data_IF_327703711870
#
_entry.id   IF_327703711870
#
_cell.length_a   1.000
_cell.length_b   1.000
_cell.length_c   1.000
_cell.angle_alpha   90.00
_cell.angle_beta   90.00
_cell.angle_gamma   90.00
#
_symmetry.space_group_name_H-M   'P 1'
#
loop_
_entity.id
_entity.type
_entity.pdbx_description
1 polymer ?
#
# COMPACT_ATOMS: atom_id res chain seq x y z
N UNK A 1 -28.12 20.97 -3.35
CA UNK A 1 -27.27 20.72 -5.00
C UNK A 1 -25.73 20.90 -4.25
N UNK A 2 -25.05 21.78 -4.15
CA UNK A 2 -23.61 21.96 -2.99
C UNK A 2 -23.50 20.33 -2.23
N UNK A 3 -24.39 19.70 -1.79
CA UNK A 3 -24.18 18.10 -1.09
C UNK A 3 -23.88 17.01 -1.63
N UNK A 4 -24.78 17.07 -3.03
CA UNK A 4 -24.41 15.93 -3.72
C UNK A 4 -23.09 16.30 -4.36
N UNK A 5 -22.77 17.06 -4.83
CA UNK A 5 -21.36 16.65 -5.66
C UNK A 5 -20.68 16.26 -4.69
N UNK A 6 -20.29 16.90 -3.27
CA UNK A 6 -19.25 16.93 -2.17
C UNK A 6 -19.43 15.37 -1.42
N UNK A 7 -20.71 14.93 -1.79
CA UNK A 7 -20.49 13.96 -1.23
C UNK A 7 -20.60 12.21 -1.93
N UNK A 8 -20.51 12.49 -3.61
CA UNK A 8 -19.88 11.76 -4.26
C UNK A 8 -18.16 11.92 -4.40
N UNK A 9 -17.63 13.69 -4.15
CA UNK A 9 -16.58 13.23 -4.23
C UNK A 9 -15.64 12.75 -2.95
N UNK A 10 -16.29 12.59 -1.79
CA UNK A 10 -16.19 11.77 -1.08
C UNK A 10 -15.96 10.34 -0.56
N UNK A 11 -16.45 10.00 -1.97
CA UNK A 11 -16.06 8.26 -2.03
C UNK A 11 -14.74 7.89 -2.07
N UNK A 12 -14.16 6.91 -0.85
CA UNK A 12 -12.69 6.48 -1.34
C UNK A 12 -12.88 6.14 -2.36
N UNK A 13 -13.78 5.05 -3.41
CA UNK A 13 -13.53 4.17 -4.43
C UNK A 13 -13.41 5.23 -5.81
N UNK A 14 -13.68 6.51 -5.52
CA UNK A 14 -13.50 7.48 -6.71
C UNK A 14 -12.04 7.43 -6.69
N UNK A 15 -10.85 7.05 -5.69
CA UNK A 15 -9.23 6.87 -5.98
C UNK A 15 -8.87 6.33 -5.76
N UNK A 16 -9.38 4.99 -5.95
CA UNK A 16 -9.30 3.58 -6.19
C UNK A 16 -8.64 3.42 -6.67
N UNK A 17 -7.30 2.69 -6.77
CA UNK A 17 -6.53 1.68 -7.96
C UNK A 17 -6.78 0.51 -7.66
N UNK A 18 -7.58 -0.23 -8.30
CA UNK A 18 -8.27 -1.40 -7.73
C UNK A 18 -7.15 -2.69 -7.89
N UNK A 19 -7.68 -3.89 -6.85
CA UNK A 19 -6.61 -4.88 -6.99
C UNK A 19 -5.84 -4.84 -8.37
N UNK A 20 -6.50 -5.30 -9.57
CA UNK A 20 -6.02 -5.72 -10.44
C UNK A 20 -4.85 -4.72 -11.24
N UNK A 21 -4.87 -3.72 -10.97
CA UNK A 21 -3.82 -2.66 -11.19
C UNK A 21 -2.89 -2.12 -10.58
N UNK A 22 -3.12 -3.28 -9.32
CA UNK A 22 -1.98 -3.23 -8.04
C UNK A 22 -0.73 -4.09 -8.34
N UNK A 23 0.57 -3.51 -8.20
CA UNK A 23 1.24 -4.12 -7.88
C UNK A 23 1.66 -4.86 -6.51
N UNK A 24 1.76 -6.22 -6.18
CA UNK A 24 1.35 -7.06 -4.72
C UNK A 24 2.46 -7.66 -4.38
N UNK A 25 2.66 -8.46 -3.43
CA UNK A 25 3.61 -9.49 -3.03
C UNK A 25 2.57 -10.86 -2.16
N UNK A 26 3.15 -11.85 -2.45
CA UNK A 26 2.37 -12.96 -1.32
C UNK A 26 3.28 -13.34 -0.21
N UNK A 27 2.43 -13.44 0.99
CA UNK A 27 3.34 -13.21 2.24
C UNK A 27 4.18 -14.53 2.45
N UNK A 28 3.99 -15.54 1.01
CA UNK A 28 5.30 -16.45 1.42
C UNK A 28 6.29 -16.59 0.78
N UNK A 29 6.13 -15.21 -0.11
CA UNK A 29 7.42 -14.96 -0.80
C UNK A 29 8.65 -14.79 0.08
N UNK A 30 9.69 -15.57 -0.74
CA UNK A 30 11.17 -15.27 -0.14
C UNK A 30 11.36 -13.65 -0.67
N UNK A 31 12.74 -13.26 0.12
CA UNK A 31 13.29 -11.69 0.22
C UNK A 31 14.08 -11.48 -1.51
N UNK A 32 14.11 -12.26 -1.72
CA UNK A 32 14.58 -12.51 -3.62
C UNK A 32 13.62 -12.66 -4.49
N UNK A 33 12.22 -13.22 -3.95
CA UNK A 33 11.01 -13.16 -5.14
C UNK A 33 10.66 -11.49 -4.70
N UNK A 34 10.62 -10.97 -3.56
CA UNK A 34 10.21 -9.73 -3.09
C UNK A 34 10.88 -8.80 -3.77
N UNK A 35 12.29 -8.90 -3.43
CA UNK A 35 13.21 -7.96 -4.64
C UNK A 35 12.94 -7.81 -5.73
N UNK A 36 12.77 -9.00 -6.47
CA UNK A 36 12.62 -9.17 -7.84
C UNK A 36 11.34 -8.07 -8.31
N UNK A 37 9.89 -8.49 -7.65
CA UNK A 37 8.91 -8.21 -7.86
C UNK A 37 8.91 -6.50 -7.83
N UNK A 38 9.57 -5.95 -6.67
CA UNK A 38 9.90 -4.61 -6.41
C UNK A 38 10.58 -3.64 -7.49
N UNK A 39 11.73 -4.29 -8.09
CA UNK A 39 12.01 -3.78 -8.91
C UNK A 39 11.59 -4.04 -10.11
N UNK A 40 10.92 -4.73 -10.63
CA UNK A 40 10.18 -5.02 -11.70
C UNK A 40 9.15 -3.75 -12.04
N UNK A 41 8.55 -3.75 -10.61
CA UNK A 41 7.19 -2.87 -10.65
C UNK A 41 7.51 -1.26 -10.68
N UNK A 42 8.66 -1.37 -9.85
CA UNK A 42 9.77 -0.17 -9.76
C UNK A 42 8.93 1.05 -8.69
N UNK A 43 8.47 0.52 -7.49
CA UNK A 43 7.67 0.87 -6.39
C UNK A 43 8.24 0.81 -4.85
N UNK A 44 8.56 1.97 -4.64
CA UNK A 44 9.15 1.70 -3.16
C UNK A 44 8.78 0.67 -2.00
N UNK A 45 7.27 0.61 -1.94
CA UNK A 45 6.22 0.24 -0.94
C UNK A 45 5.40 -0.89 -1.87
N UNK A 46 5.35 -2.35 -1.45
CA UNK A 46 4.17 -3.21 -1.83
C UNK A 46 3.35 -3.56 -1.05
N UNK A 47 2.07 -3.81 -1.27
CA UNK A 47 1.09 -4.40 -0.46
C UNK A 47 1.70 -5.92 -0.06
N UNK A 48 1.22 -6.79 1.24
CA UNK A 48 1.63 -7.98 1.11
C UNK A 48 0.37 -8.55 1.66
N UNK A 49 0.00 -9.77 0.45
CA UNK A 49 -0.96 -10.59 0.85
C UNK A 49 -1.30 -11.64 1.26
N UNK A 50 -1.98 -12.33 1.47
CA UNK A 50 -2.46 -13.91 1.30
C UNK A 50 -2.70 -14.13 0.24
N UNK A 51 -2.60 -15.66 0.11
CA UNK A 51 -2.94 -16.35 -1.23
C UNK A 51 -4.76 -16.55 -1.38
N UNK A 52 -5.56 -15.91 -0.43
CA UNK A 52 -6.50 -15.78 0.05
C UNK A 52 -7.30 -14.47 -0.21
N UNK A 53 -6.75 -13.36 -0.73
CA UNK A 53 -6.67 -11.97 -0.79
C UNK A 53 -6.42 -10.99 0.26
N UNK A 54 -6.11 -11.63 1.44
CA UNK A 54 -6.45 -10.48 2.72
C UNK A 54 -5.23 -9.83 2.67
N UNK A 55 -5.15 -8.60 2.95
CA UNK A 55 -3.99 -7.52 3.15
C UNK A 55 -3.35 -8.15 4.19
N UNK A 56 -1.97 -8.54 4.56
CA UNK A 56 -1.21 -9.41 5.65
C UNK A 56 -0.59 -7.66 5.89
N UNK A 57 0.29 -6.56 5.20
CA UNK A 57 0.81 -6.14 5.53
C UNK A 57 1.48 -5.17 4.47
N UNK A 58 2.81 -4.73 4.74
CA UNK A 58 3.16 -3.50 3.30
C UNK A 58 4.67 -3.76 3.21
N UNK A 59 5.91 -4.36 2.55
CA UNK A 59 6.56 -4.05 2.53
C UNK A 59 7.32 -2.82 1.68
N UNK A 60 8.59 -2.67 2.26
CA UNK A 60 9.18 -1.04 1.81
C UNK A 60 10.53 -1.52 1.48
N UNK A 61 11.15 -0.57 0.52
CA UNK A 61 12.43 -1.08 0.45
C UNK A 61 13.45 -0.52 1.55
N UNK A 62 12.94 -0.25 2.11
CA UNK A 62 13.87 0.01 3.79
C UNK A 62 13.23 -0.84 4.87
N UNK A 63 13.12 -2.02 4.60
CA UNK A 63 12.47 -3.22 5.07
C UNK A 63 13.53 -4.04 5.00
N UNK A 64 13.73 -4.26 3.56
CA UNK A 64 14.53 -4.76 2.62
C UNK A 64 16.04 -4.15 2.89
N UNK A 65 16.12 -3.21 2.93
CA UNK A 65 17.83 -2.78 3.58
C UNK A 65 18.16 -2.50 4.58
N UNK A 66 17.37 -2.53 5.71
CA UNK A 66 17.41 -3.18 7.15
C UNK A 66 17.84 -4.58 7.38
N UNK A 67 16.72 -5.54 6.79
CA UNK A 67 16.89 -6.79 6.98
C UNK A 67 18.42 -7.56 6.45
N UNK A 68 18.84 -6.94 5.09
CA UNK A 68 19.95 -7.28 5.09
C UNK A 68 20.74 -6.75 5.33
N UNK A 69 21.01 -5.24 5.85
CA UNK A 69 22.37 -5.34 7.47
C UNK A 69 22.21 -6.37 8.45
N UNK A 70 20.94 -6.23 9.04
CA UNK A 70 20.79 -6.99 9.93
C UNK A 70 21.10 -8.35 10.11
N UNK A 71 20.92 -9.09 8.88
CA UNK A 71 21.14 -10.37 8.92
C UNK A 71 22.50 -10.91 8.11
N UNK A 72 23.29 -9.65 8.55
CA UNK A 72 25.06 -9.83 8.58
C UNK A 72 25.61 -10.12 7.13
N UNK A 73 24.80 -9.35 5.91
CA UNK A 73 25.11 -9.35 4.77
C UNK A 73 24.42 -10.12 3.83
N UNK A 74 23.49 -10.55 3.89
CA UNK A 74 22.47 -11.67 3.29
C UNK A 74 23.68 -12.35 1.44
N UNK A 75 23.49 -13.07 1.68
CA UNK A 75 23.92 -13.62 0.25
C UNK A 75 22.60 -13.83 -0.91
N UNK A 76 22.53 -13.97 -1.76
CA UNK A 76 21.01 -14.19 -2.82
C UNK A 76 20.97 -15.80 -2.20
N UNK A 77 21.96 -16.37 -1.98
CA UNK A 77 21.27 -17.95 -1.33
C UNK A 77 20.17 -17.49 0.03
N UNK A 78 20.43 -17.01 0.95
CA UNK A 78 20.04 -16.20 1.83
C UNK A 78 18.83 -15.86 1.66
N UNK A 79 18.72 -14.90 0.92
CA UNK A 79 17.50 -14.11 0.15
C UNK A 79 16.54 -14.91 -0.17
N UNK A 80 17.08 -16.19 -0.87
CA UNK A 80 16.15 -17.73 -1.56
C UNK A 80 15.42 -18.18 -0.44
N UNK A 81 16.63 -18.53 0.12
CA UNK A 81 16.23 -19.19 2.07
C UNK A 81 15.10 -18.53 3.10
N UNK A 82 15.09 -17.49 2.96
CA UNK A 82 14.09 -16.64 3.60
C UNK A 82 13.31 -16.10 3.15
N UNK A 83 12.03 -15.57 3.74
CA UNK A 83 10.75 -15.59 4.01
C UNK A 83 10.29 -14.09 4.08
N UNK A 84 9.79 -13.46 3.48
CA UNK A 84 9.56 -11.66 3.92
C UNK A 84 8.81 -11.52 5.49
N UNK A 85 7.85 -12.41 5.36
CA UNK A 85 7.23 -12.80 6.89
C UNK A 85 8.12 -12.61 7.80
N UNK A 86 9.63 -13.15 7.85
CA UNK A 86 10.22 -13.45 9.00
C UNK A 86 10.91 -11.77 9.40
N UNK A 87 10.87 -10.82 8.26
CA UNK A 87 12.34 -9.70 8.64
C UNK A 87 10.65 -8.69 9.55
N UNK A 88 11.65 -8.36 10.58
CA UNK A 88 10.71 -7.10 11.19
C UNK A 88 10.60 -5.73 10.32
N UNK A 89 9.17 -5.93 9.91
CA UNK A 89 8.40 -4.46 9.61
C UNK A 89 8.57 -3.16 10.98
N UNK A 90 9.28 -2.18 10.58
CA UNK A 90 9.20 -0.93 11.44
C UNK A 90 8.04 -0.72 11.64
N UNK A 91 6.70 -0.35 10.08
CA UNK A 91 5.93 0.24 10.06
C UNK A 91 4.88 0.17 9.13
N UNK A 92 3.53 -0.48 9.46
CA UNK A 92 3.40 -1.30 8.75
C UNK A 92 2.07 -0.35 8.73
N UNK A 93 1.57 -0.33 7.26
CA UNK A 93 0.49 0.75 6.55
C UNK A 93 -0.24 -0.23 7.13
N UNK A 94 -1.42 1.20 8.05
CA UNK A 94 -2.14 0.73 8.31
C UNK A 94 -3.60 0.74 7.50
N UNK A 95 -4.78 -0.32 7.13
CA UNK A 95 -5.46 -0.75 5.75
C UNK A 95 -6.90 0.65 6.48
N UNK A 96 -7.85 1.11 5.29
CA UNK A 96 -9.26 1.37 5.34
C UNK A 96 -9.68 1.28 5.17
N UNK A 97 -11.14 0.82 5.54
CA UNK A 97 -12.25 0.22 4.61
C UNK A 97 -12.97 0.97 3.99
N UNK A 98 -13.88 0.67 2.79
CA UNK A 98 -14.43 1.50 2.04
C UNK A 98 -15.54 2.53 2.69
N UNK A 99 -16.09 2.35 3.61
CA UNK A 99 -16.84 3.47 4.25
C UNK A 99 -15.97 4.41 4.99
N UNK A 100 -14.65 4.36 5.67
CA UNK A 100 -13.52 5.66 6.31
C UNK A 100 -13.88 6.83 5.45
N UNK A 101 -14.07 7.63 6.22
CA UNK A 101 -14.50 8.92 5.76
C UNK A 101 -12.84 9.76 4.77
N UNK A 102 -13.18 11.40 4.07
CA UNK A 102 -12.00 11.57 3.52
C UNK A 102 -10.89 12.09 4.74
N UNK A 103 -10.96 12.42 6.00
CA UNK A 103 -10.40 13.53 6.89
C UNK A 103 -9.41 11.99 7.35
N UNK A 104 -9.90 10.99 7.63
CA UNK A 104 -8.99 9.52 8.39
C UNK A 104 -8.32 9.19 7.27
N UNK A 105 -8.77 9.34 6.13
CA UNK A 105 -8.07 9.00 4.83
C UNK A 105 -6.61 10.00 4.26
N UNK A 106 -6.97 11.16 4.58
CA UNK A 106 -6.26 12.22 4.50
C UNK A 106 -4.77 12.15 5.55
N UNK A 107 -5.40 12.20 6.74
CA UNK A 107 -4.49 11.95 7.52
C UNK A 107 -3.38 10.23 7.45
N UNK A 108 -3.65 9.29 7.05
CA UNK A 108 -3.31 8.05 6.68
C UNK A 108 -2.26 8.46 5.92
N UNK A 109 -2.61 8.68 4.26
CA UNK A 109 -1.89 9.48 3.50
C UNK A 109 -0.51 10.28 3.89
N UNK A 110 -0.68 10.90 5.14
CA UNK A 110 0.18 12.06 5.56
C UNK A 110 1.76 10.91 6.09
N UNK A 111 1.24 9.66 6.46
CA UNK A 111 2.06 8.86 7.43
C UNK A 111 2.60 7.97 6.26
N UNK A 112 1.82 7.23 5.47
CA UNK A 112 1.99 6.40 4.10
C UNK A 112 2.01 7.11 2.81
N UNK A 113 2.89 5.90 2.05
CA UNK A 113 2.91 6.52 0.42
C UNK A 113 1.99 6.49 -0.17
N UNK A 114 0.91 5.20 0.40
CA UNK A 114 -0.42 4.84 0.00
C UNK A 114 -1.00 4.15 0.92
N UNK A 115 -2.62 4.16 0.67
CA UNK A 115 -3.57 3.80 1.60
C UNK A 115 -4.42 2.32 1.42
N UNK A 116 -3.61 0.89 1.51
CA UNK A 116 -4.23 -0.38 1.26
C UNK A 116 -5.73 -0.30 1.91
N UNK A 117 -6.97 -0.47 0.54
CA UNK A 117 -7.90 -0.43 1.32
C UNK A 117 -8.86 -2.08 0.80
N UNK A 118 -9.82 -2.68 2.60
CA UNK A 118 -10.17 -3.46 2.28
C UNK A 118 -11.27 -3.68 2.28
N UNK A 119 -12.42 -4.74 2.19
CA UNK A 119 -13.74 -4.94 2.21
C UNK A 119 -14.35 -4.90 3.76
N UNK A 120 -15.18 -5.57 4.05
CA UNK A 120 -15.69 -6.09 5.66
C UNK A 120 -15.29 -7.17 6.13
N UNK A 121 -14.62 -8.25 4.71
CA UNK A 121 -14.41 -9.28 5.11
C UNK A 121 -12.29 -9.01 5.26
N UNK A 122 -12.14 -7.89 5.31
CA UNK A 122 -10.28 -8.10 5.44
C UNK A 122 -10.27 -8.09 3.85
N UNK A 123 -10.82 -8.37 2.89
CA UNK A 123 -10.06 -8.96 1.72
C UNK A 123 -9.43 -7.60 0.65
N UNK A 124 -8.44 -7.47 0.31
CA UNK A 124 -7.68 -6.30 -0.46
C UNK A 124 -8.62 -5.81 -1.50
N UNK A 125 -9.23 -5.00 -1.83
CA UNK A 125 -9.37 -4.60 -2.86
C UNK A 125 -8.89 -3.40 -3.86
N UNK A 126 -7.63 -2.92 -3.39
CA UNK A 126 -6.74 -1.99 -3.83
C UNK A 126 -6.03 -1.00 -2.88
N UNK A 127 -5.46 -0.10 -3.53
CA UNK A 127 -4.93 1.38 -3.02
C UNK A 127 -5.46 2.61 -3.07
N UNK A 128 -5.34 3.63 -2.36
CA UNK A 128 -5.76 4.96 -2.72
C UNK A 128 -3.86 5.53 -2.62
N UNK A 129 -3.68 6.59 -3.58
CA UNK A 129 -2.30 6.39 -3.63
C UNK A 129 -1.85 7.92 -2.90
N UNK A 130 -0.97 8.14 -2.42
CA UNK A 130 -0.56 9.52 -1.74
C UNK A 130 -0.94 10.94 -3.15
N UNK A 131 -0.64 10.32 -4.42
CA UNK A 131 -0.49 10.85 -5.47
C UNK A 131 -2.54 11.63 -5.72
N UNK A 132 -2.92 10.70 -5.33
CA UNK A 132 -4.74 10.83 -5.80
C UNK A 132 -5.07 11.93 -4.92
N UNK A 133 -4.45 11.36 -3.34
CA UNK A 133 -5.28 12.85 -2.61
C UNK A 133 -4.64 14.02 -2.54
N UNK A 134 -3.07 14.30 -2.88
CA UNK A 134 -2.76 15.74 -3.25
C UNK A 134 -3.64 16.41 -4.26
N UNK A 135 -3.44 15.12 -5.15
CA UNK A 135 -4.53 15.79 -6.64
C UNK A 135 -5.66 16.49 -6.04
N UNK A 136 -6.70 15.69 -5.28
CA UNK A 136 -7.75 16.10 -5.23
C UNK A 136 -7.98 17.31 -3.85
N UNK A 137 -7.40 17.30 -3.27
CA UNK A 137 -6.90 18.36 -1.98
C UNK A 137 -6.26 19.65 -2.97
N UNK A 138 -5.66 19.52 -3.82
CA UNK A 138 -4.60 20.57 -4.90
C UNK A 138 -6.35 21.33 -5.75
N UNK A 139 -6.97 20.50 -6.65
CA UNK A 139 -8.29 20.99 -7.11
C UNK A 139 -9.14 21.56 -5.75
N UNK A 140 -9.43 21.14 -4.51
CA UNK A 140 -10.12 21.75 -3.83
C UNK A 140 -9.70 23.17 -3.46
N UNK A 141 -8.15 23.50 -3.50
CA UNK A 141 -8.02 24.62 -2.82
C UNK A 141 -7.14 25.30 -4.23
N UNK A 142 -7.01 25.21 -5.03
CA UNK A 142 -7.04 25.43 -6.18
C UNK A 142 -8.00 25.17 -7.64
N UNK A 143 -9.33 25.25 -7.83
CA UNK A 143 -9.72 24.65 -8.74
C UNK A 143 -9.53 25.74 -10.00
N UNK A 144 -9.54 24.95 -11.37
CA UNK A 144 -9.35 25.37 -12.61
C UNK A 144 -10.68 25.92 -13.28
N UNK A 145 -10.32 27.00 -13.82
CA UNK A 145 -11.65 27.80 -14.38
C UNK A 145 -12.10 26.94 -15.43
#
# INVERSE_FOLDING_TARGET
>A
MYCDKGATMNNILFFLTPKALCAFVYDDFTIRQALEKMESAGFAALPILSKRGEYRGTLTEGDLLWALKNMCYMDMRQAEARRIMEISRKRDYVPVRVTTGMQDLVQRASAQNFVPVVDDKDAFIGIVTRGAIIKYCSQQLFPED
#
